data_IF_784657148474
#
_entry.id   IF_784657148474
#
_cell.length_a   1.000
_cell.length_b   1.000
_cell.length_c   1.000
_cell.angle_alpha   90.00
_cell.angle_beta   90.00
_cell.angle_gamma   90.00
#
_symmetry.space_group_name_H-M   'P 1'
#
loop_
_entity.id
_entity.type
_entity.pdbx_description
1 polymer ?
#
# COMPACT_ATOMS: atom_id res chain seq x y z
N UNK A 1 45.68 5.40 7.56
CA UNK A 1 44.92 6.22 5.84
C UNK A 1 44.77 4.76 5.84
N UNK A 2 43.57 3.80 6.13
CA UNK A 2 43.69 2.61 5.80
C UNK A 2 41.89 2.69 5.75
N UNK A 3 40.86 3.44 6.68
CA UNK A 3 39.93 2.90 7.13
C UNK A 3 38.76 3.63 5.30
N UNK A 4 39.22 4.27 5.04
CA UNK A 4 38.08 4.61 3.32
C UNK A 4 38.31 3.04 2.22
N UNK A 5 39.69 2.71 2.30
CA UNK A 5 39.68 1.30 1.39
C UNK A 5 38.48 0.59 1.63
N UNK A 6 38.46 -0.11 2.49
CA UNK A 6 37.37 -1.15 3.01
C UNK A 6 35.91 -0.37 2.68
N UNK A 7 35.86 0.67 3.10
CA UNK A 7 34.26 1.65 3.01
C UNK A 7 34.15 1.74 1.41
N UNK A 8 34.75 2.11 0.45
CA UNK A 8 34.86 2.27 -0.85
C UNK A 8 34.64 0.89 -1.58
N UNK A 9 35.50 -0.15 -0.82
CA UNK A 9 35.32 -1.42 -1.32
C UNK A 9 33.90 -1.89 -1.19
N UNK A 10 33.47 -1.79 -0.07
CA UNK A 10 31.89 -1.92 0.26
C UNK A 10 31.44 -1.68 -0.74
N UNK A 11 31.45 -0.20 -0.90
CA UNK A 11 30.29 0.53 -1.81
C UNK A 11 30.09 0.31 -3.25
N UNK A 12 31.43 -0.38 -3.27
CA UNK A 12 31.82 -0.74 -5.14
C UNK A 12 31.09 -2.05 -4.98
N UNK A 13 31.02 -3.16 -4.33
CA UNK A 13 30.29 -4.58 -4.01
C UNK A 13 28.82 -4.34 -4.06
N UNK A 14 28.30 -3.36 -3.15
CA UNK A 14 27.09 -3.06 -3.32
C UNK A 14 26.38 -2.19 -4.65
N UNK A 15 27.10 -1.35 -4.94
CA UNK A 15 26.65 -1.08 -6.77
C UNK A 15 26.41 -2.13 -7.06
N UNK A 16 27.82 -3.13 -7.36
CA UNK A 16 27.42 -4.22 -8.49
C UNK A 16 26.33 -4.97 -8.12
N UNK A 17 26.23 -5.21 -6.55
CA UNK A 17 24.87 -6.37 -6.44
C UNK A 17 23.84 -4.80 -7.03
N UNK A 18 23.40 -3.87 -6.84
CA UNK A 18 22.31 -3.12 -6.97
C UNK A 18 22.27 -2.76 -8.79
N UNK A 19 23.75 -3.01 -9.34
CA UNK A 19 23.53 -3.50 -10.90
C UNK A 19 22.70 -4.66 -11.59
N UNK A 20 23.33 -5.32 -10.63
CA UNK A 20 22.55 -7.10 -11.55
C UNK A 20 21.33 -7.01 -10.75
N UNK A 21 20.53 -6.83 -9.88
CA UNK A 21 19.23 -6.91 -9.81
C UNK A 21 18.38 -5.75 -10.58
N UNK A 22 19.29 -4.66 -10.88
CA UNK A 22 18.73 -3.81 -11.65
C UNK A 22 18.48 -4.35 -12.95
N UNK A 23 19.35 -5.04 -13.85
CA UNK A 23 19.42 -5.52 -15.08
C UNK A 23 18.49 -6.86 -15.19
N UNK A 24 18.27 -7.58 -14.15
CA UNK A 24 17.10 -8.62 -14.34
C UNK A 24 15.84 -8.33 -14.10
N UNK A 25 15.64 -6.56 -13.61
CA UNK A 25 13.82 -6.17 -13.59
C UNK A 25 14.02 -5.57 -14.90
N UNK A 26 15.08 -5.10 -15.53
CA UNK A 26 14.61 -4.65 -16.87
C UNK A 26 14.66 -5.41 -17.51
N UNK A 27 14.89 -6.86 -17.76
CA UNK A 27 14.61 -8.23 -18.18
C UNK A 27 13.69 -8.76 -18.25
N UNK A 28 12.91 -8.79 -17.01
CA UNK A 28 11.60 -8.80 -16.41
C UNK A 28 10.41 -8.13 -17.14
N UNK A 29 11.25 -6.59 -17.17
CA UNK A 29 9.74 -5.71 -17.71
C UNK A 29 10.09 -6.07 -19.41
N UNK A 30 11.58 -6.29 -19.90
CA UNK A 30 10.91 -6.43 -21.41
C UNK A 30 10.28 -8.00 -21.73
N UNK A 31 10.23 -8.76 -20.56
CA UNK A 31 9.39 -9.66 -21.22
C UNK A 31 7.51 -9.24 -21.10
N UNK A 32 7.25 -8.83 -19.67
CA UNK A 32 5.97 -8.33 -19.81
C UNK A 32 5.47 -7.48 -20.99
N UNK A 33 6.74 -6.19 -21.63
CA UNK A 33 6.38 -5.73 -22.53
C UNK A 33 5.63 -6.36 -24.09
N UNK A 34 6.76 -7.32 -24.05
CA UNK A 34 6.70 -8.29 -25.14
C UNK A 34 5.51 -8.98 -25.32
N UNK A 35 4.73 -10.03 -23.70
CA UNK A 35 3.90 -10.38 -23.72
C UNK A 35 2.37 -9.29 -23.86
N UNK A 36 2.37 -8.14 -23.24
CA UNK A 36 1.52 -6.94 -23.66
C UNK A 36 1.48 -6.82 -25.30
N UNK A 37 2.77 -6.64 -26.17
CA UNK A 37 2.71 -6.56 -27.21
C UNK A 37 1.98 -7.70 -27.91
N UNK A 38 2.17 -8.79 -27.90
CA UNK A 38 1.17 -10.01 -27.88
C UNK A 38 -0.27 -10.14 -28.11
N UNK A 39 -0.57 -9.29 -26.46
CA UNK A 39 -2.47 -9.78 -26.23
C UNK A 39 -2.76 -9.05 -27.66
N UNK A 40 -1.86 -7.46 -27.99
CA UNK A 40 -2.58 -6.51 -28.63
C UNK A 40 -2.58 -6.65 -29.99
N UNK A 41 -1.88 -7.61 -30.43
CA UNK A 41 -1.45 -7.92 -31.97
C UNK A 41 -2.64 -9.16 -31.74
N UNK A 42 -3.10 -9.89 -30.80
CA UNK A 42 -4.21 -11.03 -30.70
C UNK A 42 -5.59 -10.07 -30.53
N UNK A 43 -5.77 -9.08 -30.31
CA UNK A 43 -6.98 -7.87 -30.01
C UNK A 43 -7.07 -7.42 -31.75
N UNK A 44 -5.85 -7.16 -31.89
CA UNK A 44 -6.43 -6.69 -33.84
C UNK A 44 -6.41 -7.69 -34.88
N UNK A 45 -6.21 -9.10 -34.55
CA UNK A 45 -6.18 -9.90 -35.33
C UNK A 45 -7.77 -10.65 -34.95
N UNK A 46 -8.20 -10.33 -33.87
CA UNK A 46 -10.07 -10.92 -33.55
C UNK A 46 -11.21 -9.47 -34.06
N UNK A 47 -10.28 -8.29 -34.62
CA UNK A 47 -11.09 -7.34 -34.93
C UNK A 47 -10.89 -6.47 -33.94
N UNK A 48 -10.47 -6.48 -32.57
CA UNK A 48 -10.93 -4.93 -32.10
C UNK A 48 -10.47 -3.53 -32.41
N UNK A 49 -11.49 -2.82 -32.47
CA UNK A 49 -11.87 -1.54 -33.30
C UNK A 49 -10.72 -0.22 -32.36
N UNK A 50 -10.60 -0.59 -30.98
CA UNK A 50 -9.66 0.30 -30.32
C UNK A 50 -8.65 0.34 -30.44
N UNK A 51 -7.75 1.54 -30.08
CA UNK A 51 -5.99 1.02 -29.35
C UNK A 51 -6.17 0.99 -28.49
N UNK A 52 -5.49 -0.73 -28.32
CA UNK A 52 -5.46 -1.63 -26.92
C UNK A 52 -4.65 -1.06 -25.69
N UNK A 53 -3.38 0.46 -26.21
CA UNK A 53 -3.18 0.64 -25.69
C UNK A 53 -3.80 1.70 -24.60
N UNK A 54 -5.29 2.27 -24.65
CA UNK A 54 -6.17 2.71 -24.13
C UNK A 54 -6.60 1.43 -22.91
N UNK A 55 -6.86 0.53 -23.12
CA UNK A 55 -7.33 -0.55 -21.88
C UNK A 55 -6.05 -0.13 -20.83
N UNK A 56 -7.18 0.09 -19.92
CA UNK A 56 -6.48 0.64 -18.54
C UNK A 56 -5.60 -0.39 -17.83
N UNK A 57 -4.54 -0.18 -16.87
CA UNK A 57 -3.69 -1.41 -16.27
C UNK A 57 -4.97 -1.90 -15.19
N UNK A 58 -5.41 -3.07 -15.39
CA UNK A 58 -5.54 -3.45 -13.78
C UNK A 58 -5.14 -3.31 -12.31
N UNK A 59 -5.63 -2.55 -11.86
CA UNK A 59 -5.54 -1.88 -10.55
C UNK A 59 -5.35 -3.69 -9.49
N UNK A 60 -3.62 -4.06 -9.24
CA UNK A 60 -3.78 -4.88 -8.33
C UNK A 60 -3.86 -4.37 -6.82
N UNK A 61 -4.91 -5.65 -6.11
CA UNK A 61 -5.04 -5.15 -4.42
C UNK A 61 -4.10 -5.04 -3.98
N UNK A 62 -3.38 -3.62 -3.65
CA UNK A 62 -2.63 -3.82 -2.57
C UNK A 62 -2.81 -4.38 -0.91
N UNK A 63 -2.45 -5.80 -0.98
CA UNK A 63 -2.59 -6.51 0.36
C UNK A 63 -1.89 -5.72 1.17
N UNK A 64 -1.94 -4.09 1.68
CA UNK A 64 -1.04 -3.37 2.65
C UNK A 64 -1.26 -4.12 4.20
N UNK A 65 -2.13 -4.39 4.37
CA UNK A 65 -2.12 -5.57 6.10
C UNK A 65 -2.85 -6.64 5.69
N UNK A 66 -2.05 -7.74 6.96
CA UNK A 66 -3.13 -9.00 7.01
C UNK A 66 -4.46 -8.68 7.77
N UNK A 67 -5.62 -9.48 7.48
CA UNK A 67 -6.20 -9.49 7.85
C UNK A 67 -6.98 -9.14 9.65
N UNK A 68 -7.64 -7.98 10.10
CA UNK A 68 -7.66 -7.45 11.22
C UNK A 68 -6.14 -6.39 11.58
N UNK A 69 -5.07 -6.53 10.76
CA UNK A 69 -4.55 -5.72 11.27
C UNK A 69 -4.23 -4.06 11.47
N UNK A 70 -5.14 -3.75 10.20
CA UNK A 70 -5.41 -2.28 10.31
C UNK A 70 -6.66 -1.75 11.43
N UNK A 71 -7.63 -2.53 11.59
CA UNK A 71 -8.08 -2.33 12.57
C UNK A 71 -7.88 -2.81 13.87
N UNK A 72 -7.07 -3.45 14.34
CA UNK A 72 -6.17 -2.96 15.73
C UNK A 72 -5.06 -2.01 16.22
N UNK A 73 -4.57 -1.58 15.21
CA UNK A 73 -4.20 -0.04 15.00
C UNK A 73 -4.83 1.03 14.46
N UNK A 74 -6.08 1.30 14.26
CA UNK A 74 -7.20 2.16 14.38
C UNK A 74 -7.44 2.11 15.36
N UNK A 75 -7.68 0.95 16.45
CA UNK A 75 -8.53 0.58 17.87
C UNK A 75 -7.47 1.24 18.51
N UNK A 76 -6.29 1.16 18.90
CA UNK A 76 -5.38 1.65 19.31
C UNK A 76 -5.21 2.97 19.53
N UNK A 77 -4.81 3.46 18.26
CA UNK A 77 -4.96 4.97 17.93
C UNK A 77 -6.21 5.87 18.69
N UNK A 78 -7.48 5.34 18.39
CA UNK A 78 -8.57 5.67 18.73
C UNK A 78 -8.17 5.50 20.41
N UNK A 79 -8.48 4.61 21.30
CA UNK A 79 -7.77 4.57 22.36
C UNK A 79 -7.32 5.46 23.30
N UNK A 80 -5.79 5.75 22.51
CA UNK A 80 -4.91 6.36 22.93
C UNK A 80 -4.87 7.75 22.66
N UNK A 81 -5.57 8.40 21.76
CA UNK A 81 -6.02 9.57 21.22
C UNK A 81 -6.93 10.32 22.35
N UNK A 82 -6.48 11.38 23.24
CA UNK A 82 -7.09 12.50 24.52
C UNK A 82 -7.85 13.49 23.36
N UNK A 83 -8.56 13.20 22.57
CA UNK A 83 -9.44 13.70 21.16
C UNK A 83 -9.60 13.43 19.78
N UNK A 84 -10.44 14.24 19.20
CA UNK A 84 -10.68 13.90 17.79
C UNK A 84 -9.64 13.97 16.69
N UNK A 85 -8.84 12.31 16.66
CA UNK A 85 -7.85 11.83 15.32
C UNK A 85 -8.43 12.14 14.50
N UNK A 86 -7.99 12.84 13.07
CA UNK A 86 -8.21 12.96 11.68
C UNK A 86 -8.26 11.69 11.18
N UNK A 87 -8.67 11.24 9.50
CA UNK A 87 -8.12 10.04 9.02
C UNK A 87 -6.67 10.10 8.32
N UNK A 88 -6.84 11.28 7.97
CA UNK A 88 -4.89 11.26 7.15
C UNK A 88 -3.96 11.45 8.52
N UNK A 89 -4.05 11.60 9.13
CA UNK A 89 -3.02 11.82 11.13
C UNK A 89 -3.16 10.68 11.35
N UNK A 90 -4.29 9.99 11.49
CA UNK A 90 -4.00 8.58 12.00
C UNK A 90 -3.23 7.67 10.60
N UNK A 91 -3.56 7.93 9.34
CA UNK A 91 -2.96 7.26 8.44
C UNK A 91 -1.00 7.29 8.62
N UNK A 92 -0.84 8.73 8.53
CA UNK A 92 0.20 9.56 8.58
C UNK A 92 1.13 8.26 9.66
N UNK A 93 0.40 8.50 10.89
CA UNK A 93 1.19 7.61 12.58
C UNK A 93 1.49 6.09 11.67
N UNK A 94 0.47 5.47 11.45
CA UNK A 94 0.05 3.93 10.92
C UNK A 94 1.38 3.56 9.57
N UNK A 95 1.77 4.61 8.74
CA UNK A 95 2.87 4.91 7.80
C UNK A 95 3.84 4.63 8.29
N UNK A 96 4.40 5.86 9.57
CA UNK A 96 5.29 5.75 9.93
C UNK A 96 5.68 4.52 10.92
N UNK A 97 4.86 4.30 11.45
CA UNK A 97 4.80 2.88 12.39
C UNK A 97 5.30 1.88 11.40
N UNK A 98 5.51 1.44 10.23
CA UNK A 98 4.99 0.69 9.08
C UNK A 98 6.29 0.59 8.94
N UNK A 99 7.41 1.47 9.26
CA UNK A 99 8.26 1.85 8.57
C UNK A 99 8.11 2.27 6.46
N UNK A 100 6.67 2.77 6.41
CA UNK A 100 6.65 2.80 4.69
C UNK A 100 7.23 4.54 5.08
N UNK A 101 7.23 4.65 3.44
CA UNK A 101 7.40 6.26 3.17
C UNK A 101 6.04 7.51 3.27
N UNK A 102 6.61 8.05 4.19
CA UNK A 102 5.46 8.91 5.02
C UNK A 102 5.32 10.11 3.71
N UNK A 103 6.21 10.33 2.57
CA UNK A 103 6.27 11.62 1.42
C UNK A 103 5.56 10.92 0.61
N UNK A 104 5.20 9.83 0.15
CA UNK A 104 3.86 9.17 -0.55
C UNK A 104 2.44 9.21 -0.24
N UNK A 105 2.41 10.45 -0.90
CA UNK A 105 1.13 10.66 -1.36
C UNK A 105 -0.43 10.06 -1.46
N UNK A 106 -0.02 9.32 -2.51
CA UNK A 106 -1.17 7.97 -2.70
C UNK A 106 -1.16 7.00 -1.56
N UNK A 107 0.36 6.49 -1.24
CA UNK A 107 0.17 5.62 0.18
C UNK A 107 -0.87 6.23 1.13
N UNK A 108 -0.61 7.58 1.92
CA UNK A 108 -1.36 8.33 2.72
C UNK A 108 -2.46 8.33 2.00
N UNK A 109 -3.13 8.68 1.22
CA UNK A 109 -4.79 8.64 0.69
C UNK A 109 -5.46 7.36 0.61
N UNK A 110 -4.22 6.06 0.76
CA UNK A 110 -5.19 5.12 0.28
C UNK A 110 -5.13 4.56 1.87
N UNK A 111 -4.19 4.80 2.29
CA UNK A 111 -4.32 4.19 3.90
C UNK A 111 -5.67 5.08 4.21
N UNK A 112 -5.63 6.15 4.64
CA UNK A 112 -6.35 6.81 4.82
C UNK A 112 -8.06 6.98 4.71
N UNK A 113 -8.61 6.09 3.14
CA UNK A 113 -9.46 5.65 3.35
C UNK A 113 -10.20 4.50 3.67
N UNK A 114 -8.66 3.74 3.95
CA UNK A 114 -9.14 2.25 4.64
C UNK A 114 -9.26 2.95 6.46
N UNK A 115 -8.93 3.61 6.84
CA UNK A 115 -9.13 4.18 8.30
C UNK A 115 -10.52 4.72 8.18
N UNK A 116 -11.06 5.63 7.24
CA UNK A 116 -12.15 5.82 7.40
C UNK A 116 -13.20 4.56 7.41
N UNK A 117 -13.15 3.24 6.17
CA UNK A 117 -13.82 2.90 6.22
C UNK A 117 -14.24 1.67 7.36
N UNK A 118 -12.78 1.66 7.95
CA UNK A 118 -12.69 0.90 9.43
C UNK A 118 -13.56 1.43 10.31
N UNK A 119 -13.21 3.09 10.86
CA UNK A 119 -14.20 3.80 11.18
C UNK A 119 -16.22 3.58 11.13
N UNK A 120 -15.68 3.64 9.86
CA UNK A 120 -17.37 3.52 9.28
C UNK A 120 -18.24 2.26 9.96
N UNK A 121 -17.18 0.89 10.02
CA UNK A 121 -17.91 -0.13 10.15
C UNK A 121 -18.06 -0.81 12.13
N UNK A 122 -17.14 0.59 12.79
CA UNK A 122 -16.80 0.59 13.85
C UNK A 122 -18.45 0.85 14.57
N UNK A 123 -18.80 2.65 14.28
CA UNK A 123 -19.98 2.97 14.37
C UNK A 123 -21.19 2.02 13.63
N UNK A 124 -21.27 1.36 12.91
CA UNK A 124 -22.22 0.27 12.87
C UNK A 124 -22.45 -0.52 13.52
N UNK A 125 -21.31 -1.19 14.12
CA UNK A 125 -21.20 -2.22 15.38
C UNK A 125 -21.67 -1.75 16.47
N UNK A 126 -22.06 -0.15 16.73
CA UNK A 126 -22.20 0.31 18.11
C UNK A 126 -23.81 0.63 17.99
N UNK A 127 -24.89 -0.18 17.56
CA UNK A 127 -26.49 0.09 18.60
C UNK A 127 -26.72 -1.35 19.72
N UNK A 128 -25.57 -1.64 20.65
CA UNK A 128 -26.44 -2.54 21.37
C UNK A 128 -25.67 -2.65 22.66
N UNK A 129 -25.03 -1.18 23.43
CA UNK A 129 -24.64 -1.15 24.86
C UNK A 129 -25.53 -0.02 25.41
N UNK A 130 -26.76 0.39 24.77
CA UNK A 130 -27.34 1.51 25.61
C UNK A 130 -28.68 0.84 26.38
N UNK A 131 -29.33 -0.10 26.32
CA UNK A 131 -30.48 -1.47 26.70
C UNK A 131 -30.11 -2.25 28.05
N UNK A 132 -29.35 -1.63 28.96
CA UNK A 132 -29.54 -2.47 30.18
C UNK A 132 -29.41 -2.23 31.12
N UNK A 133 -29.51 -0.55 31.87
CA UNK A 133 -29.43 -0.24 32.79
C UNK A 133 -31.13 0.41 33.14
N UNK A 134 -32.60 -0.06 32.64
CA UNK A 134 -33.92 0.37 32.57
C UNK A 134 -34.31 -1.14 33.26
N UNK A 135 -34.20 -1.86 34.38
CA UNK A 135 -35.07 -2.56 34.92
C UNK A 135 -34.45 -2.71 36.22
N UNK A 136 -34.70 -1.40 37.35
CA UNK A 136 -35.12 -1.44 38.61
C UNK A 136 -36.32 -0.71 39.32
N UNK A 137 -37.44 -1.35 39.25
CA UNK A 137 -38.59 -1.31 39.56
C UNK A 137 -39.21 -2.76 40.15
#
# INVERSE_FOLDING_TARGET
>A
MEENSHAIGALKRKRAELSGELAELEKQRRAICNRINHVDETLRLFGYQGDPKDIPAKRRKRWLFKRGHLQRRVYALLREASGPIGNREMAAVIIRELGWDTEDGELLGLIAGKVKDVRKRALMLTPTVANTLSTGG
#
